data_IF_900635966428
#
_entry.id   IF_900635966428
#
_cell.length_a   1.000
_cell.length_b   1.000
_cell.length_c   1.000
_cell.angle_alpha   90.00
_cell.angle_beta   90.00
_cell.angle_gamma   90.00
#
_symmetry.space_group_name_H-M   'P 1'
#
loop_
_entity.id
_entity.type
_entity.pdbx_description
1 polymer ?
#
# COMPACT_ATOMS: atom_id res chain seq x y z
N UNK A 1 -44.99 5.44 5.34
CA UNK A 1 -43.60 4.32 5.17
C UNK A 1 -43.60 4.22 4.06
N UNK A 2 -42.87 4.06 3.28
CA UNK A 2 -42.07 3.73 1.83
C UNK A 2 -41.21 2.85 1.83
N UNK A 3 -41.36 1.89 1.36
CA UNK A 3 -40.91 0.79 1.33
C UNK A 3 -40.03 0.65 0.10
N UNK A 4 -38.77 0.94 -0.14
CA UNK A 4 -37.48 0.67 -1.03
C UNK A 4 -37.85 -0.27 -1.52
N UNK A 5 -37.78 -0.52 -2.96
CA UNK A 5 -37.87 -1.33 -3.93
C UNK A 5 -36.13 -1.59 -4.39
N UNK A 6 -36.43 -3.31 -4.12
CA UNK A 6 -34.82 -3.58 -4.31
C UNK A 6 -34.44 -2.83 -5.90
N UNK A 7 -33.60 -2.59 -6.05
CA UNK A 7 -32.49 -1.89 -6.94
C UNK A 7 -32.45 -3.18 -7.73
N UNK A 8 -33.27 -3.95 -8.85
CA UNK A 8 -32.61 -4.83 -9.73
C UNK A 8 -30.86 -4.45 -10.48
N UNK A 9 -30.26 -5.09 -10.15
CA UNK A 9 -28.65 -4.62 -10.90
C UNK A 9 -29.10 -4.82 -12.53
N UNK A 10 -28.49 -4.36 -13.54
CA UNK A 10 -28.05 -4.82 -14.45
C UNK A 10 -27.24 -5.68 -14.78
N UNK A 11 -27.34 -6.99 -15.47
CA UNK A 11 -26.35 -8.22 -15.84
C UNK A 11 -25.31 -7.63 -15.95
N UNK A 12 -24.46 -7.56 -14.81
CA UNK A 12 -23.12 -8.19 -15.21
C UNK A 12 -22.77 -8.77 -13.89
N UNK A 13 -22.15 -10.21 -14.26
CA UNK A 13 -22.15 -10.78 -12.86
C UNK A 13 -20.85 -10.76 -12.45
N UNK A 14 -20.67 -9.85 -11.00
CA UNK A 14 -20.49 -9.28 -10.24
C UNK A 14 -20.46 -10.12 -8.73
N UNK A 15 -19.63 -11.49 -8.78
CA UNK A 15 -19.44 -12.13 -7.39
C UNK A 15 -18.61 -11.49 -6.41
N UNK A 16 -19.12 -11.16 -4.96
CA UNK A 16 -18.55 -11.28 -4.21
C UNK A 16 -18.50 -11.91 -3.10
N UNK A 17 -17.36 -12.43 -2.55
CA UNK A 17 -17.22 -13.77 -1.39
C UNK A 17 -16.65 -13.15 -0.46
N UNK A 18 -17.05 -13.56 0.59
CA UNK A 18 -16.40 -13.12 2.45
C UNK A 18 -15.70 -14.40 2.02
N UNK A 19 -14.07 -14.36 3.21
CA UNK A 19 -13.80 -15.24 2.94
C UNK A 19 -13.14 -14.86 5.07
N UNK A 20 -13.07 -16.03 5.67
CA UNK A 20 -13.64 -15.89 7.08
C UNK A 20 -12.19 -16.92 7.62
N UNK A 21 -11.41 -16.60 8.12
CA UNK A 21 -10.00 -17.20 8.94
C UNK A 21 -8.90 -16.96 8.10
N UNK A 22 -7.57 -16.79 8.58
CA UNK A 22 -6.71 -16.75 7.46
C UNK A 22 -6.27 -18.39 6.45
N UNK A 23 -7.19 -19.43 7.17
CA UNK A 23 -6.66 -20.26 6.24
C UNK A 23 -7.30 -20.11 5.15
N UNK A 24 -8.68 -20.09 5.29
CA UNK A 24 -9.46 -19.27 4.07
C UNK A 24 -8.91 -18.64 2.69
N UNK A 25 -8.26 -17.55 3.46
CA UNK A 25 -7.99 -16.67 2.98
C UNK A 25 -6.34 -16.78 2.03
N UNK A 26 -5.36 -18.24 2.84
CA UNK A 26 -4.69 -18.24 1.95
C UNK A 26 -4.70 -19.66 0.65
N UNK A 27 -5.95 -19.92 1.79
CA UNK A 27 -5.99 -21.02 0.47
C UNK A 27 -6.91 -20.75 -1.25
N UNK A 28 -7.62 -19.29 -1.03
CA UNK A 28 -7.78 -18.67 -1.95
C UNK A 28 -6.36 -17.86 -2.76
N UNK A 29 -5.77 -17.89 -2.15
CA UNK A 29 -4.45 -16.98 -2.70
C UNK A 29 -4.11 -17.78 -3.29
N UNK A 30 -3.69 -18.93 -2.68
CA UNK A 30 -2.85 -20.32 -3.29
C UNK A 30 -3.89 -20.62 -4.72
N UNK A 31 -4.93 -20.40 -4.88
CA UNK A 31 -5.92 -21.05 -5.83
C UNK A 31 -5.87 -20.00 -7.50
N UNK A 32 -5.33 -18.21 -6.77
CA UNK A 32 -5.45 -17.63 -7.50
C UNK A 32 -4.23 -17.56 -8.36
N UNK A 33 -3.16 -17.73 -7.34
CA UNK A 33 -1.91 -17.91 -7.29
C UNK A 33 -1.58 -19.08 -8.72
N UNK A 34 -2.08 -20.24 -8.61
CA UNK A 34 -1.87 -21.10 -10.03
C UNK A 34 -3.10 -20.91 -10.50
N UNK A 35 -3.78 -20.45 -10.85
CA UNK A 35 -4.81 -19.86 -11.73
C UNK A 35 -4.34 -18.85 -12.68
N UNK A 36 -3.43 -17.88 -12.01
CA UNK A 36 -3.32 -16.87 -13.06
C UNK A 36 -2.03 -16.81 -14.09
N UNK A 37 -2.36 -15.53 -15.31
CA UNK A 37 -1.80 -16.22 -16.40
C UNK A 37 -1.19 -14.89 -16.76
N UNK A 38 -1.54 -13.33 -16.63
CA UNK A 38 -1.19 -12.38 -17.28
C UNK A 38 0.16 -11.27 -16.53
N UNK A 39 -1.02 -11.42 -14.97
CA UNK A 39 -0.42 -10.60 -13.69
C UNK A 39 -0.97 -10.12 -12.69
N UNK A 40 -0.24 -10.36 -11.71
CA UNK A 40 -0.27 -9.94 -10.32
C UNK A 40 -0.21 -8.27 -10.14
N UNK A 41 -0.85 -7.89 -9.73
CA UNK A 41 -0.60 -6.21 -8.73
C UNK A 41 -1.32 -6.15 -7.54
N UNK A 42 -0.57 -5.48 -6.84
CA UNK A 42 -0.25 -5.79 -5.33
C UNK A 42 -0.07 -4.49 -4.62
N UNK A 43 -0.64 -3.97 -3.85
CA UNK A 43 -0.28 -2.84 -2.27
C UNK A 43 -0.07 -3.44 -1.04
N UNK A 44 0.83 -3.71 -1.07
CA UNK A 44 1.43 -3.95 0.28
C UNK A 44 1.75 -2.87 1.47
N UNK A 45 1.05 -2.63 2.30
CA UNK A 45 1.31 -1.75 3.21
C UNK A 45 1.99 -2.43 4.29
N UNK A 46 3.21 -2.50 4.38
CA UNK A 46 4.08 -3.21 5.68
C UNK A 46 3.35 -2.90 7.18
N UNK A 47 4.04 -4.14 7.84
CA UNK A 47 2.99 -4.17 9.30
C UNK A 47 3.40 -5.55 10.04
N UNK A 48 3.05 -5.63 10.96
CA UNK A 48 3.69 -6.83 11.81
C UNK A 48 3.05 -7.73 11.41
N UNK A 49 2.28 -7.99 10.93
CA UNK A 49 1.64 -9.50 10.13
C UNK A 49 2.61 -10.33 9.37
N UNK A 50 3.73 -9.49 8.80
CA UNK A 50 4.26 -9.16 7.59
C UNK A 50 5.30 -10.65 7.51
N UNK A 51 5.80 -10.79 8.42
CA UNK A 51 6.98 -11.76 8.50
C UNK A 51 6.43 -13.34 8.19
N UNK A 52 5.41 -14.38 8.81
CA UNK A 52 4.88 -15.23 8.42
C UNK A 52 4.21 -14.94 6.98
N UNK A 53 3.68 -14.27 7.02
CA UNK A 53 3.37 -13.81 5.63
C UNK A 53 4.46 -13.43 4.53
N UNK A 54 5.30 -12.89 4.98
CA UNK A 54 6.26 -12.94 3.78
C UNK A 54 6.53 -14.89 3.44
N UNK A 55 7.03 -15.87 4.20
CA UNK A 55 7.74 -17.02 3.81
C UNK A 55 6.48 -17.58 2.70
N UNK A 56 5.09 -17.56 3.45
CA UNK A 56 4.02 -18.14 2.42
C UNK A 56 4.01 -17.42 0.94
N UNK A 57 4.07 -15.82 0.97
CA UNK A 57 4.23 -15.46 -0.31
C UNK A 57 5.85 -15.78 -0.68
N UNK A 58 6.53 -16.26 -0.66
CA UNK A 58 7.56 -16.27 -1.46
C UNK A 58 6.86 -17.67 -2.13
N UNK A 59 6.94 -18.40 -1.75
CA UNK A 59 6.60 -19.67 -2.60
C UNK A 59 5.31 -19.68 -3.73
N UNK A 60 4.39 -18.86 -3.28
CA UNK A 60 3.61 -18.33 -4.22
C UNK A 60 4.01 -17.36 -5.27
N UNK A 61 4.90 -16.16 -5.04
CA UNK A 61 5.55 -15.21 -5.70
C UNK A 61 6.28 -16.54 -6.50
N UNK A 62 7.66 -17.03 -6.16
CA UNK A 62 8.13 -17.91 -6.93
C UNK A 62 7.25 -18.73 -7.74
N UNK A 63 6.13 -19.26 -8.00
CA UNK A 63 5.32 -20.33 -8.56
C UNK A 63 4.61 -19.21 -9.89
N UNK A 64 4.43 -18.25 -9.61
CA UNK A 64 3.84 -17.06 -10.32
C UNK A 64 5.31 -16.32 -11.36
N UNK A 65 6.07 -15.94 -10.96
CA UNK A 65 7.02 -15.54 -11.98
C UNK A 65 7.59 -16.77 -12.17
N UNK A 66 7.95 -17.70 -11.94
CA UNK A 66 8.50 -19.23 -12.63
C UNK A 66 7.58 -19.21 -13.97
N UNK A 67 6.62 -19.09 -14.51
CA UNK A 67 5.71 -19.10 -15.13
C UNK A 67 5.64 -17.73 -16.12
N UNK A 68 6.59 -16.82 -16.15
CA UNK A 68 6.31 -15.66 -16.69
C UNK A 68 5.71 -14.76 -16.30
N UNK A 69 4.49 -14.93 -15.79
CA UNK A 69 3.49 -13.96 -15.10
C UNK A 69 4.27 -12.57 -14.77
N UNK A 70 3.66 -11.59 -15.11
CA UNK A 70 4.02 -10.00 -14.28
C UNK A 70 3.54 -10.11 -13.11
N UNK A 71 4.72 -9.98 -11.95
CA UNK A 71 4.31 -9.12 -11.16
C UNK A 71 4.51 -7.66 -10.56
N UNK A 72 3.58 -6.57 -10.54
CA UNK A 72 4.30 -4.96 -10.20
C UNK A 72 3.19 -5.25 -8.74
N UNK A 73 4.42 -4.91 -7.60
CA UNK A 73 3.85 -4.40 -6.30
C UNK A 73 4.31 -2.86 -5.99
N UNK A 74 3.32 -2.31 -5.03
CA UNK A 74 3.65 -0.83 -4.71
C UNK A 74 3.64 -1.22 -2.97
N UNK A 75 4.65 -0.02 -2.96
CA UNK A 75 4.88 -0.49 -1.16
C UNK A 75 4.56 0.67 -0.74
N UNK A 76 5.46 1.02 1.12
CA UNK A 76 5.45 2.01 1.78
C UNK A 76 6.56 2.20 1.65
N UNK A 77 6.91 3.70 1.42
CA UNK A 77 8.80 3.78 1.51
C UNK A 77 9.02 3.33 2.80
N UNK A 78 8.42 3.11 4.06
CA UNK A 78 8.75 2.36 5.27
C UNK A 78 9.40 1.09 4.90
N UNK A 79 9.08 0.03 3.95
CA UNK A 79 9.42 -1.28 3.50
C UNK A 79 10.89 -0.88 3.41
N UNK A 80 11.67 0.11 2.70
CA UNK A 80 12.64 0.53 2.74
C UNK A 80 13.65 0.51 4.17
N UNK A 81 13.00 0.50 4.80
CA UNK A 81 13.88 0.85 6.25
C UNK A 81 13.47 -0.33 6.94
N UNK A 82 12.38 -1.21 6.67
CA UNK A 82 12.83 -2.54 7.65
C UNK A 82 13.27 -3.57 7.01
N UNK A 83 14.07 -4.43 7.56
CA UNK A 83 15.35 -5.22 6.79
C UNK A 83 14.41 -6.55 6.39
N UNK A 84 13.69 -6.99 7.10
CA UNK A 84 12.66 -8.27 6.90
C UNK A 84 12.02 -8.02 5.43
N UNK A 85 10.84 -6.65 4.84
CA UNK A 85 10.51 -6.50 4.15
C UNK A 85 11.43 -6.22 3.00
N UNK A 86 12.34 -5.33 3.44
CA UNK A 86 13.20 -4.89 2.43
C UNK A 86 14.55 -5.77 1.39
N UNK A 87 14.43 -7.33 2.47
CA UNK A 87 15.05 -8.48 1.63
C UNK A 87 14.39 -9.08 1.03
N UNK A 88 13.00 -9.00 1.64
CA UNK A 88 12.00 -9.67 0.54
C UNK A 88 11.45 -9.05 -0.87
N UNK A 89 11.46 -7.67 -0.66
CA UNK A 89 11.30 -6.98 -2.35
C UNK A 89 12.82 -7.11 -3.28
N UNK A 90 13.99 -7.17 -2.76
CA UNK A 90 14.83 -7.56 -3.29
C UNK A 90 15.00 -8.88 -3.62
N UNK A 91 14.54 -9.89 -3.30
CA UNK A 91 14.21 -11.05 -3.32
C UNK A 91 13.13 -11.24 -4.64
N UNK A 92 12.23 -10.43 -4.38
CA UNK A 92 11.27 -10.42 -6.28
C UNK A 92 11.77 -9.08 -6.76
N UNK A 93 12.81 -8.50 -6.63
CA UNK A 93 13.05 -8.02 -8.15
C UNK A 93 14.03 -8.77 -8.47
N UNK A 94 14.87 -9.52 -7.84
CA UNK A 94 15.54 -10.10 -8.42
C UNK A 94 15.39 -11.80 -9.32
N UNK A 95 13.92 -11.73 -9.11
CA UNK A 95 12.83 -12.74 -9.81
C UNK A 95 12.07 -11.97 -11.08
N UNK A 96 12.61 -10.93 -11.13
CA UNK A 96 11.55 -9.91 -12.43
C UNK A 96 10.45 -9.61 -12.17
N UNK A 97 10.01 -9.14 -10.51
CA UNK A 97 9.30 -8.60 -10.48
C UNK A 97 9.15 -7.03 -10.06
N UNK A 98 8.44 -6.06 -10.80
CA UNK A 98 8.85 -4.78 -10.50
C UNK A 98 7.97 -4.34 -8.92
N UNK A 99 8.70 -3.75 -8.34
CA UNK A 99 8.80 -3.52 -6.86
C UNK A 99 8.79 -1.42 -7.10
N UNK A 100 7.83 -0.97 -6.63
CA UNK A 100 7.65 0.48 -6.49
C UNK A 100 7.35 0.68 -4.93
N UNK A 101 7.97 2.47 -4.40
CA UNK A 101 7.37 2.64 -3.58
C UNK A 101 6.07 4.12 -2.96
N UNK A 102 5.62 4.54 -2.24
CA UNK A 102 4.69 5.93 -1.96
C UNK A 102 4.82 6.13 -0.61
N UNK A 103 5.09 7.25 -0.35
CA UNK A 103 4.72 7.97 1.13
C UNK A 103 3.77 7.17 2.04
N UNK A 104 2.37 6.95 1.22
CA UNK A 104 0.97 6.54 1.82
C UNK A 104 0.30 5.95 0.85
N UNK A 105 -0.30 4.40 1.57
CA UNK A 105 -1.02 3.87 0.42
C UNK A 105 -2.57 3.62 1.42
N UNK A 106 -3.88 3.62 0.53
CA UNK A 106 -5.18 3.35 0.71
C UNK A 106 -5.39 2.12 1.73
N UNK A 107 -5.33 0.99 1.04
CA UNK A 107 -4.80 -0.34 2.08
C UNK A 107 -4.99 -1.84 1.73
N UNK A 108 -4.54 -2.64 1.83
CA UNK A 108 -3.42 -3.83 1.36
C UNK A 108 -4.64 -4.78 0.27
N UNK A 109 -4.33 -4.86 -1.12
CA UNK A 109 -5.00 -5.47 -2.31
C UNK A 109 -4.12 -6.13 -2.88
N UNK A 110 -4.90 -6.74 -3.58
CA UNK A 110 -4.21 -8.24 -4.96
C UNK A 110 -5.01 -7.91 -5.96
N UNK A 111 -4.41 -7.60 -6.98
CA UNK A 111 -5.59 -8.32 -7.96
C UNK A 111 -4.68 -9.41 -9.08
N UNK A 112 -5.86 -10.45 -9.94
CA UNK A 112 -5.15 -11.30 -10.25
C UNK A 112 -5.76 -11.32 -12.08
N UNK A 113 -5.60 -10.95 -13.03
CA UNK A 113 -5.51 -10.65 -14.18
C UNK A 113 -6.58 -10.06 -14.66
N UNK A 114 -7.06 -8.64 -13.82
CA UNK A 114 -7.71 -7.93 -13.87
C UNK A 114 -9.44 -8.10 -13.57
N UNK A 115 -9.45 -9.30 -13.28
CA UNK A 115 -10.71 -10.23 -12.94
C UNK A 115 -11.11 -10.56 -11.37
N UNK A 116 -9.76 -10.91 -11.09
CA UNK A 116 -10.13 -10.89 -9.51
C UNK A 116 -9.10 -10.44 -8.62
N UNK A 117 -10.26 -9.90 -7.57
CA UNK A 117 -9.70 -8.39 -6.45
C UNK A 117 -9.76 -9.09 -5.18
N UNK A 118 -8.88 -9.23 -4.50
CA UNK A 118 -8.50 -9.65 -2.82
C UNK A 118 -8.48 -8.20 -2.50
N UNK A 119 -9.68 -7.77 -0.88
CA UNK A 119 -9.42 -6.66 -0.37
C UNK A 119 -9.68 -6.92 1.21
N UNK A 120 -8.80 -7.33 2.22
CA UNK A 120 -9.20 -6.91 3.38
C UNK A 120 -10.81 -7.07 3.61
N UNK A 121 -11.76 -7.66 4.39
CA UNK A 121 -13.18 -6.77 4.65
C UNK A 121 -13.17 -5.58 5.81
N UNK A 122 -12.45 -5.87 6.98
CA UNK A 122 -12.10 -4.71 7.29
C UNK A 122 -11.08 -3.77 6.93
N UNK A 123 -10.78 -2.38 7.89
CA UNK A 123 -9.56 -1.54 7.52
C UNK A 123 -7.87 -2.36 7.77
N UNK A 124 -7.60 -3.52 7.73
CA UNK A 124 -6.75 -4.60 8.02
C UNK A 124 -6.85 -4.26 9.52
N UNK A 125 -7.55 -3.89 10.63
CA UNK A 125 -7.51 -3.97 11.76
C UNK A 125 -8.00 -5.41 12.45
N UNK A 126 -8.29 -6.10 11.52
CA UNK A 126 -8.78 -8.14 12.40
C UNK A 126 -8.53 -8.49 10.99
N UNK A 127 -7.31 -9.33 11.63
CA UNK A 127 -6.73 -10.68 10.75
C UNK A 127 -8.04 -11.32 10.42
N UNK A 128 -7.86 -12.43 9.33
CA UNK A 128 -8.75 -13.25 9.03
C UNK A 128 -9.73 -13.11 8.68
N UNK A 129 -10.39 -11.48 7.66
CA UNK A 129 -11.71 -11.27 6.76
C UNK A 129 -10.86 -10.42 5.55
N UNK A 130 -11.49 -11.11 4.75
CA UNK A 130 -11.14 -10.47 3.09
C UNK A 130 -12.30 -10.88 2.35
N UNK A 131 -12.60 -10.00 1.23
CA UNK A 131 -13.56 -9.70 0.52
C UNK A 131 -12.61 -10.35 -1.03
N UNK A 132 -13.03 -11.53 -1.17
CA UNK A 132 -12.76 -11.59 -3.35
C UNK A 132 -14.19 -10.89 -3.90
N UNK A 133 -13.70 -10.18 -4.98
CA UNK A 133 -14.23 -9.43 -5.71
C UNK A 133 -14.16 -10.04 -7.32
N UNK A 134 -14.83 -10.42 -8.19
CA UNK A 134 -14.65 -11.00 -9.19
C UNK A 134 -15.97 -10.31 -10.27
N UNK A 135 -15.44 -10.02 -11.72
CA UNK A 135 -16.02 -9.43 -12.54
C UNK A 135 -15.54 -7.83 -12.73
N UNK A 136 -15.93 -8.06 -14.06
CA UNK A 136 -14.88 -6.95 -14.94
C UNK A 136 -15.18 -5.27 -14.36
N UNK A 137 -16.27 -4.74 -14.01
CA UNK A 137 -16.30 -3.46 -13.56
C UNK A 137 -15.62 -3.07 -12.27
N UNK A 138 -15.76 -3.62 -11.24
CA UNK A 138 -14.73 -3.41 -9.82
C UNK A 138 -13.64 -3.62 -9.98
N UNK A 139 -13.21 -4.82 -10.85
CA UNK A 139 -11.77 -5.15 -10.90
C UNK A 139 -11.05 -4.39 -11.80
N UNK A 140 -11.51 -3.72 -13.26
CA UNK A 140 -11.13 -2.30 -13.65
C UNK A 140 -11.01 -1.20 -12.71
N UNK A 141 -12.09 -0.77 -11.83
CA UNK A 141 -11.52 0.48 -11.32
C UNK A 141 -10.34 0.64 -10.05
N UNK A 142 -10.41 -0.98 -9.45
CA UNK A 142 -9.29 -1.27 -8.44
C UNK A 142 -8.05 -1.29 -8.89
N UNK A 143 -7.90 -1.71 -10.71
CA UNK A 143 -6.56 -1.89 -11.64
C UNK A 143 -6.63 -0.60 -11.70
N UNK A 144 -7.22 0.65 -11.97
CA UNK A 144 -7.31 1.89 -12.02
C UNK A 144 -6.06 2.53 -10.90
N UNK A 145 -7.26 2.20 -9.81
CA UNK A 145 -6.35 2.56 -8.47
C UNK A 145 -5.27 2.09 -8.13
N UNK A 146 -4.47 0.88 -8.43
CA UNK A 146 -3.18 0.87 -9.22
C UNK A 146 -2.26 1.57 -9.73
N UNK A 147 -3.05 1.78 -10.94
CA UNK A 147 -1.97 2.61 -12.05
C UNK A 147 -1.96 4.06 -11.75
N UNK A 148 -2.63 4.67 -11.08
CA UNK A 148 -3.04 6.38 -10.54
C UNK A 148 -1.69 6.29 -9.83
N UNK A 149 -1.62 4.96 -8.29
CA UNK A 149 -0.07 5.25 -7.44
C UNK A 149 0.97 4.93 -8.28
N UNK A 150 0.98 3.48 -9.28
CA UNK A 150 2.01 3.15 -9.76
C UNK A 150 2.82 4.22 -10.36
N UNK A 151 2.10 4.99 -10.86
CA UNK A 151 2.76 6.22 -12.33
C UNK A 151 3.63 7.18 -11.54
N UNK A 152 3.28 7.68 -9.96
CA UNK A 152 3.95 8.36 -9.10
C UNK A 152 4.73 7.77 -8.29
N UNK A 153 4.70 6.57 -8.12
CA UNK A 153 5.26 5.32 -6.93
C UNK A 153 7.10 5.35 -7.65
N UNK A 154 7.70 5.88 -6.53
CA UNK A 154 9.46 5.57 -7.23
C UNK A 154 9.72 4.25 -6.99
N UNK A 155 11.00 3.68 -8.10
CA UNK A 155 11.14 2.70 -8.59
C UNK A 155 12.09 2.17 -6.99
N UNK A 156 11.69 0.79 -7.06
CA UNK A 156 13.04 0.22 -5.48
C UNK A 156 13.92 -0.19 -6.23
N UNK A 157 14.58 0.99 -6.27
CA UNK A 157 16.38 -0.03 -6.73
C UNK A 157 16.83 -0.17 -5.78
N UNK A 158 17.45 -1.40 -5.86
CA UNK A 158 18.84 -2.03 -4.97
C UNK A 158 19.95 -1.17 -5.28
N UNK A 159 19.86 0.08 -4.28
CA UNK A 159 20.82 0.38 -4.41
C UNK A 159 21.56 0.56 -3.17
N UNK A 160 22.82 -0.37 -3.82
CA UNK A 160 24.16 -0.85 -2.99
C UNK A 160 24.33 0.63 -2.19
N UNK A 161 24.63 0.40 -0.58
CA UNK A 161 25.06 1.45 0.24
C UNK A 161 26.49 2.19 -0.56
N UNK A 162 25.96 2.96 -1.22
CA UNK A 162 26.85 4.56 -1.48
C UNK A 162 26.16 5.75 -0.63
N UNK A 163 26.85 5.83 0.65
CA UNK A 163 26.94 6.90 0.88
C UNK A 163 26.95 8.23 -0.02
N UNK A 164 26.34 9.49 0.84
CA UNK A 164 26.74 10.67 -0.14
C UNK A 164 25.81 10.85 -1.28
N UNK A 165 25.11 11.79 -1.64
CA UNK A 165 25.33 12.90 -2.67
C UNK A 165 24.47 14.00 -2.08
N UNK A 166 24.75 14.70 -1.31
CA UNK A 166 25.07 16.14 -1.15
C UNK A 166 24.20 16.74 -2.18
N UNK A 167 23.12 16.53 -2.02
CA UNK A 167 21.96 17.55 -2.85
C UNK A 167 20.36 17.97 -1.15
N UNK A 168 20.96 19.06 -1.07
CA UNK A 168 19.89 19.45 0.23
C UNK A 168 18.45 19.14 -0.34
N UNK A 169 17.97 18.10 0.84
CA UNK A 169 17.01 16.90 0.60
C UNK A 169 15.89 18.28 0.22
N UNK A 170 15.16 17.90 -1.21
CA UNK A 170 13.81 18.38 -1.82
C UNK A 170 12.69 18.05 -0.78
N UNK A 171 11.65 19.04 -0.35
CA UNK A 171 10.71 18.36 0.99
C UNK A 171 10.49 16.89 0.84
N UNK A 172 10.66 15.84 1.81
CA UNK A 172 11.14 14.68 1.69
C UNK A 172 9.11 14.11 1.58
N UNK A 173 9.11 13.14 0.86
CA UNK A 173 7.46 12.71 0.49
C UNK A 173 7.04 12.01 1.54
N UNK A 174 7.72 11.64 2.29
CA UNK A 174 7.15 11.52 4.29
C UNK A 174 6.51 12.92 4.72
N UNK A 175 6.89 14.01 4.76
CA UNK A 175 6.80 15.09 5.50
C UNK A 175 5.45 15.84 4.34
N UNK A 176 5.51 15.59 3.68
CA UNK A 176 4.26 16.45 2.24
C UNK A 176 2.94 15.10 2.28
N UNK A 177 3.30 13.84 2.98
CA UNK A 177 2.22 12.96 3.12
C UNK A 177 1.79 12.95 4.60
N UNK A 178 2.73 13.53 6.03
CA UNK A 178 2.42 13.79 7.10
C UNK A 178 1.37 15.02 7.37
N UNK A 179 1.99 16.18 6.77
CA UNK A 179 1.19 17.01 6.46
C UNK A 179 -0.11 17.00 5.80
N UNK A 180 -0.34 16.44 4.70
CA UNK A 180 -1.62 16.05 4.21
C UNK A 180 -2.30 15.35 5.38
N UNK A 181 -1.59 14.13 5.65
CA UNK A 181 -2.84 13.47 7.12
C UNK A 181 -3.20 14.72 8.15
N UNK A 182 -2.16 15.51 8.62
CA UNK A 182 -2.62 16.28 9.78
C UNK A 182 -3.54 17.23 9.35
N UNK A 183 -3.55 17.50 7.68
CA UNK A 183 -4.65 18.92 7.29
C UNK A 183 -6.17 17.99 7.67
N UNK A 184 -5.92 16.86 6.99
CA UNK A 184 -7.85 15.85 7.13
C UNK A 184 -7.49 15.83 8.63
N UNK A 185 -6.89 16.61 9.64
CA UNK A 185 -7.21 15.78 11.44
C UNK A 185 -7.09 14.45 11.78
N UNK A 186 -6.08 13.69 10.92
CA UNK A 186 -5.90 12.70 11.58
C UNK A 186 -4.65 12.97 12.54
N UNK A 187 -4.84 12.31 14.03
CA UNK A 187 -3.90 11.60 15.02
C UNK A 187 -2.53 11.08 14.92
N UNK A 188 -1.68 11.49 15.35
CA UNK A 188 -0.49 10.83 15.16
C UNK A 188 -0.43 9.22 14.69
N UNK A 189 -1.69 8.47 15.62
CA UNK A 189 -1.55 7.36 15.61
C UNK A 189 -2.50 6.84 14.46
N UNK A 190 -3.46 7.37 13.55
CA UNK A 190 -4.03 7.63 12.66
C UNK A 190 -2.80 7.59 11.09
N UNK A 191 -2.21 8.64 10.98
CA UNK A 191 -1.34 8.87 10.71
C UNK A 191 -0.20 7.70 10.61
N UNK A 192 0.50 7.12 11.71
CA UNK A 192 1.48 6.39 11.13
C UNK A 192 1.20 5.13 10.88
N UNK A 193 -0.19 4.85 10.87
CA UNK A 193 -1.09 3.80 10.13
C UNK A 193 -0.90 3.68 8.80
N UNK A 194 -1.42 4.82 8.03
CA UNK A 194 -1.16 5.21 7.11
C UNK A 194 0.09 5.38 6.10
N UNK A 195 0.89 5.81 7.07
CA UNK A 195 2.39 6.07 6.46
C UNK A 195 3.34 4.79 6.91
N UNK A 196 2.39 3.56 7.42
CA UNK A 196 2.93 2.00 7.98
C UNK A 196 4.51 2.39 8.74
N UNK A 197 4.35 3.51 9.75
CA UNK A 197 5.18 3.64 10.86
C UNK A 197 4.93 4.17 12.26
N UNK A 198 5.69 3.87 13.32
CA UNK A 198 5.21 3.77 14.80
C UNK A 198 4.57 5.26 14.94
N UNK A 199 3.92 5.42 16.32
CA UNK A 199 3.67 6.99 16.76
C UNK A 199 4.55 7.59 16.95
N UNK A 200 5.54 6.72 17.64
CA UNK A 200 6.96 7.29 17.63
C UNK A 200 7.86 7.96 16.44
N UNK A 201 7.78 7.26 15.72
CA UNK A 201 8.31 7.49 13.74
C UNK A 201 7.38 8.77 13.58
N UNK A 202 6.52 8.81 14.10
CA UNK A 202 5.44 9.96 13.79
C UNK A 202 6.02 11.21 14.43
N UNK A 203 5.77 11.01 16.05
CA UNK A 203 5.97 11.80 16.90
C UNK A 203 8.12 12.50 16.38
N UNK A 204 8.70 11.94 15.80
CA UNK A 204 10.28 12.13 15.07
C UNK A 204 10.35 12.86 14.24
N UNK A 205 9.24 12.30 13.16
CA UNK A 205 9.22 12.85 11.86
C UNK A 205 8.70 14.48 12.26
N UNK A 206 7.50 14.42 12.86
CA UNK A 206 6.92 15.86 13.73
C UNK A 206 8.17 17.35 13.81
N UNK A 207 8.84 16.78 14.85
CA UNK A 207 10.07 17.32 15.33
C UNK A 207 10.93 17.54 14.72
N UNK A 208 11.31 16.91 13.52
CA UNK A 208 11.99 17.01 12.31
C UNK A 208 12.05 18.26 11.40
N UNK A 209 10.20 17.97 11.10
CA UNK A 209 9.75 18.78 10.25
C UNK A 209 9.75 20.26 11.02
N UNK A 210 9.31 20.68 12.32
CA UNK A 210 9.27 21.80 13.09
C UNK A 210 10.29 22.46 13.46
N UNK A 211 11.16 21.81 13.37
CA UNK A 211 12.81 22.21 13.04
C UNK A 211 13.24 22.94 11.82
N UNK A 212 12.98 22.17 10.91
CA UNK A 212 13.51 23.11 9.77
C UNK A 212 12.28 24.14 9.13
N UNK A 213 11.06 24.11 9.78
CA UNK A 213 10.27 24.99 9.26
C UNK A 213 10.61 26.40 10.24
N UNK A 214 10.92 26.03 11.41
CA UNK A 214 11.13 27.09 12.69
C UNK A 214 10.16 27.19 13.24
N UNK A 215 9.09 26.08 13.38
CA UNK A 215 7.82 26.34 14.50
C UNK A 215 8.31 26.04 15.56
N UNK A 216 6.94 26.99 15.82
CA UNK A 216 7.34 26.17 17.95
C UNK A 216 5.81 25.16 18.06
N UNK A 217 4.97 25.16 17.44
CA UNK A 217 4.00 24.40 17.49
C UNK A 217 3.67 23.92 16.20
N UNK A 218 2.57 22.27 16.32
CA UNK A 218 2.09 21.82 15.38
C UNK A 218 1.52 22.99 14.53
N UNK A 219 0.49 23.68 14.78
CA UNK A 219 -0.49 24.82 14.31
C UNK A 219 0.52 25.65 13.49
N UNK A 220 1.62 26.42 13.95
CA UNK A 220 2.05 26.78 13.24
C UNK A 220 3.03 26.35 12.11
N UNK A 221 3.50 25.33 12.01
CA UNK A 221 4.18 24.16 11.10
C UNK A 221 3.01 24.28 10.12
N UNK A 222 2.06 24.32 10.39
CA UNK A 222 1.04 23.71 9.42
C UNK A 222 0.79 24.90 8.54
N UNK A 223 0.51 26.13 9.28
CA UNK A 223 0.93 27.27 8.76
C UNK A 223 1.98 27.76 7.53
N UNK A 224 3.32 27.61 8.29
CA UNK A 224 4.57 27.93 7.74
C UNK A 224 4.74 26.97 6.57
N UNK A 225 4.62 25.67 6.51
CA UNK A 225 4.46 25.09 5.26
C UNK A 225 3.32 25.66 4.22
N UNK A 226 2.34 25.49 4.45
CA UNK A 226 1.19 26.22 3.21
C UNK A 226 1.72 27.77 2.91
N UNK A 227 2.50 28.51 3.85
CA UNK A 227 3.07 29.74 2.89
C UNK A 227 4.42 29.46 2.06
N UNK A 228 5.31 28.17 2.39
CA UNK A 228 5.94 27.66 1.68
C UNK A 228 5.20 26.99 0.54
N UNK A 229 4.40 26.80 0.08
CA UNK A 229 3.89 26.17 -0.91
C UNK A 229 3.73 24.41 -0.02
N UNK A 230 4.01 24.05 0.71
CA UNK A 230 4.82 22.83 0.59
C UNK A 230 2.99 21.96 0.49
N UNK A 231 2.21 22.47 1.01
CA UNK A 231 1.07 21.71 1.09
C UNK A 231 -0.56 23.24 0.58
N UNK A 232 -1.36 22.36 -0.51
CA UNK A 232 -2.09 23.32 -1.58
C UNK A 232 -2.97 23.81 -0.17
N UNK A 233 -3.42 24.81 -0.59
CA UNK A 233 -4.80 25.33 0.22
C UNK A 233 -6.33 24.33 0.20
#
# INVERSE_FOLDING_TARGET
MMRAAPIRSPSGSHHVTELTGLASIRRQLEQLAYRVQREVLAFGPGGLQQRESIAASKTLNHHVLSRGVQIRSVYLDSARRDKATSAHLRWLCARGAEVRTVPMLPMRMIVFDREHVMLPSDSGRVPGKAVLLSGSGVATAITELFHHFWRDAALFTVEKDTGDQGCEPEFPNEWKALLRLLREGCTDEQAGRRLGVSTRTVGRITAEMMARLGARSRFEAGVLATLKGWVDQ
#
